data_IF_217695717830
#
_entry.id   IF_217695717830
#
_cell.length_a   1.000
_cell.length_b   1.000
_cell.length_c   1.000
_cell.angle_alpha   90.00
_cell.angle_beta   90.00
_cell.angle_gamma   90.00
#
_symmetry.space_group_name_H-M   'P 1'
#
loop_
_entity.id
_entity.type
_entity.pdbx_description
1 polymer ?
#
# COMPACT_ATOMS: atom_id res chain seq x y z
N UNK A 1 -0.14 10.69 16.37
CA UNK A 1 -0.03 9.63 14.99
C UNK A 1 -1.14 8.54 15.35
N UNK A 2 -1.96 8.68 14.63
CA UNK A 2 -3.06 7.82 14.69
C UNK A 2 -2.84 5.85 14.06
N UNK A 3 -2.65 5.61 15.15
CA UNK A 3 -2.14 4.05 15.41
C UNK A 3 -2.57 3.08 14.64
N UNK A 4 -4.45 3.41 14.23
CA UNK A 4 -5.51 2.41 14.28
C UNK A 4 -5.80 3.04 12.91
N UNK A 5 -6.27 2.31 11.47
CA UNK A 5 -6.89 2.29 10.37
C UNK A 5 -8.14 1.19 10.56
N UNK A 6 -9.26 2.26 9.77
CA UNK A 6 -10.60 1.62 9.64
C UNK A 6 -10.67 1.13 8.19
N UNK A 7 -11.98 0.62 7.84
CA UNK A 7 -12.05 -0.25 6.19
C UNK A 7 -12.41 0.94 5.67
N UNK A 8 -11.37 1.21 4.49
CA UNK A 8 -11.74 2.53 3.93
C UNK A 8 -10.53 3.41 3.55
N UNK A 9 -9.99 3.21 4.89
CA UNK A 9 -8.85 4.01 4.69
C UNK A 9 -7.34 3.98 3.90
N UNK A 10 -7.12 5.25 3.26
CA UNK A 10 -5.64 5.00 2.56
C UNK A 10 -5.14 5.08 3.33
N UNK A 11 -3.90 3.42 3.05
CA UNK A 11 -2.76 3.20 4.58
C UNK A 11 -1.82 2.71 3.00
N UNK A 12 -0.39 2.73 3.41
CA UNK A 12 0.90 1.81 3.01
C UNK A 12 0.97 0.61 3.44
N UNK A 13 1.41 -0.54 2.80
CA UNK A 13 1.52 -1.54 3.67
C UNK A 13 3.04 -2.19 3.18
N UNK A 14 3.85 -2.86 4.04
CA UNK A 14 5.03 -3.30 3.81
C UNK A 14 5.03 -4.94 3.28
N UNK A 15 5.33 -5.23 2.69
CA UNK A 15 5.69 -6.99 2.59
C UNK A 15 7.25 -6.97 1.82
N UNK A 16 7.78 -8.18 2.80
CA UNK A 16 9.21 -9.19 2.35
C UNK A 16 8.62 -10.08 1.40
N UNK A 17 8.88 -9.77 -0.05
CA UNK A 17 8.34 -10.80 -1.14
C UNK A 17 9.03 -11.88 -1.56
N UNK A 18 10.46 -11.78 -1.23
CA UNK A 18 11.40 -12.66 -1.15
C UNK A 18 12.52 -12.51 -0.22
N UNK A 19 13.04 -13.22 0.76
CA UNK A 19 13.96 -13.48 1.24
C UNK A 19 15.14 -13.78 0.62
N UNK A 20 16.45 -13.09 1.22
CA UNK A 20 17.18 -13.48 0.64
C UNK A 20 17.48 -14.92 -0.05
N UNK A 21 17.46 -15.81 0.75
CA UNK A 21 17.68 -17.39 0.10
C UNK A 21 16.74 -17.69 -0.52
N UNK A 22 15.45 -16.47 -1.10
CA UNK A 22 14.84 -17.44 -2.27
C UNK A 22 14.90 -16.53 -3.40
N UNK A 23 15.79 -15.55 -3.22
CA UNK A 23 16.28 -14.67 -4.27
C UNK A 23 17.10 -15.64 -5.06
N UNK A 24 17.57 -15.58 -6.35
CA UNK A 24 17.91 -15.95 -7.79
C UNK A 24 19.35 -16.19 -8.05
N UNK A 25 19.91 -17.25 -7.69
CA UNK A 25 20.84 -17.76 -8.02
C UNK A 25 22.09 -16.83 -8.90
N UNK A 26 21.68 -15.81 -9.97
CA UNK A 26 21.91 -15.54 -11.07
C UNK A 26 22.40 -14.27 -10.58
N UNK A 27 21.57 -13.55 -9.46
CA UNK A 27 22.08 -12.00 -8.95
C UNK A 27 23.53 -11.88 -8.92
N UNK A 28 23.84 -10.55 -8.51
CA UNK A 28 24.91 -10.33 -7.74
C UNK A 28 24.95 -10.59 -6.56
N UNK A 29 25.97 -10.95 -5.75
CA UNK A 29 26.11 -10.98 -4.33
C UNK A 29 25.46 -10.15 -3.60
N UNK A 30 25.76 -9.16 -3.98
CA UNK A 30 24.91 -7.77 -2.97
C UNK A 30 23.70 -7.66 -2.96
N UNK A 31 22.92 -7.90 -4.47
CA UNK A 31 21.96 -7.74 -4.61
C UNK A 31 21.00 -9.28 -4.15
N UNK A 32 21.31 -10.26 -4.09
CA UNK A 32 21.01 -11.86 -3.58
C UNK A 32 21.13 -11.86 -1.77
N UNK A 33 22.09 -10.87 -1.84
CA UNK A 33 22.18 -10.60 0.03
C UNK A 33 21.34 -10.51 0.90
N UNK A 34 20.13 -9.58 -0.10
CA UNK A 34 19.05 -8.66 1.09
C UNK A 34 17.68 -8.81 0.64
N UNK A 35 16.91 -8.86 1.16
CA UNK A 35 15.11 -9.41 0.81
C UNK A 35 14.58 -8.39 -0.53
N UNK A 36 13.89 -9.14 -1.10
CA UNK A 36 13.08 -8.52 -1.92
C UNK A 36 11.71 -7.59 -1.40
N UNK A 37 11.81 -6.33 -1.18
CA UNK A 37 10.77 -5.91 -0.54
C UNK A 37 9.81 -4.83 -1.23
N UNK A 38 8.66 -4.40 -0.89
CA UNK A 38 7.10 -3.91 -1.80
C UNK A 38 6.92 -3.43 -0.19
N UNK A 39 6.87 -1.78 -0.96
CA UNK A 39 5.52 -0.94 -0.38
C UNK A 39 4.61 -0.66 -1.54
N UNK A 40 3.02 -1.04 -0.94
CA UNK A 40 2.17 -0.51 -2.11
C UNK A 40 1.44 -0.05 -1.15
N UNK A 41 0.47 1.32 -1.56
CA UNK A 41 -0.85 2.03 -1.01
C UNK A 41 -1.78 1.75 -1.57
N UNK A 42 -3.01 1.27 -0.82
CA UNK A 42 -4.07 1.20 -1.06
C UNK A 42 -5.16 1.23 0.41
N UNK A 43 -6.56 1.03 -0.10
CA UNK A 43 -7.52 1.22 0.90
C UNK A 43 -7.20 -0.23 1.45
N UNK A 44 -7.92 -0.22 2.81
CA UNK A 44 -7.69 -1.42 3.84
C UNK A 44 -9.19 -1.67 3.98
N UNK A 45 -9.09 -2.82 3.98
CA UNK A 45 -10.08 -3.97 3.71
C UNK A 45 -10.43 -4.19 5.35
N UNK A 46 -9.64 -4.00 5.99
CA UNK A 46 -10.33 -4.52 7.68
C UNK A 46 -9.63 -3.35 8.65
N UNK A 47 -9.89 -3.26 9.99
CA UNK A 47 -9.29 -2.53 10.43
C UNK A 47 -8.05 -3.12 11.46
N UNK A 48 -6.91 -2.36 11.16
CA UNK A 48 -5.55 -2.90 11.40
C UNK A 48 -5.08 -1.56 12.58
N UNK A 49 -3.74 -2.21 12.88
CA UNK A 49 -2.74 -1.46 13.65
C UNK A 49 -1.43 -1.09 12.81
N UNK A 50 -0.82 -0.22 13.11
CA UNK A 50 0.82 -0.13 12.58
C UNK A 50 1.31 -1.02 13.10
N UNK A 51 2.81 -1.78 12.19
CA UNK A 51 3.02 -3.17 12.78
C UNK A 51 2.11 -4.46 12.86
N UNK A 52 1.18 -4.39 12.54
CA UNK A 52 -0.02 -5.92 12.06
C UNK A 52 -0.19 -6.10 10.71
N UNK A 53 -0.29 -7.15 10.27
CA UNK A 53 -0.75 -7.43 9.40
C UNK A 53 -2.09 -6.70 8.77
N UNK A 54 -2.58 -6.26 7.88
CA UNK A 54 -3.49 -5.43 6.93
C UNK A 54 -3.36 -5.42 5.58
N UNK A 55 -5.01 -6.57 4.91
CA UNK A 55 -5.24 -6.79 3.54
C UNK A 55 -5.58 -4.87 2.96
N UNK A 56 -5.17 -5.08 1.52
CA UNK A 56 -5.58 -3.73 1.41
C UNK A 56 -6.16 -3.81 -0.37
N UNK A 57 -7.13 -3.12 -1.01
CA UNK A 57 -7.34 -2.85 -2.22
C UNK A 57 -6.41 -1.87 -3.31
N UNK A 58 -5.71 -2.38 -3.94
CA UNK A 58 -5.01 -1.10 -5.07
C UNK A 58 -5.76 0.03 -5.94
N UNK A 59 -5.92 1.14 -6.12
CA UNK A 59 -6.25 1.91 -6.99
C UNK A 59 -6.77 1.27 -8.64
N UNK A 60 -5.87 0.16 -8.63
CA UNK A 60 -5.81 -1.11 -10.01
C UNK A 60 -6.45 -2.10 -9.76
N UNK A 61 -7.35 -2.52 -8.74
CA UNK A 61 -8.12 -3.37 -8.25
C UNK A 61 -7.13 -4.66 -7.65
N UNK A 62 -5.92 -4.34 -7.23
CA UNK A 62 -5.75 -5.75 -6.60
C UNK A 62 -5.40 -5.88 -5.05
N UNK A 63 -5.91 -7.05 -4.37
CA UNK A 63 -6.27 -7.46 -3.20
C UNK A 63 -4.06 -7.30 -3.15
N UNK A 64 -4.17 -7.26 -1.97
CA UNK A 64 -2.60 -7.25 -1.72
C UNK A 64 -2.35 -7.52 0.30
N UNK A 65 -1.89 -8.31 0.41
CA UNK A 65 -1.24 -8.14 2.22
C UNK A 65 0.17 -8.20 2.45
N UNK A 66 0.27 -7.19 3.56
CA UNK A 66 1.44 -6.91 4.30
C UNK A 66 1.37 -6.01 5.67
N UNK A 67 2.32 -5.66 6.31
CA UNK A 67 2.69 -5.13 7.19
C UNK A 67 1.56 -3.75 7.13
N UNK A 68 0.81 -3.20 7.77
CA UNK A 68 0.66 -1.64 7.69
C UNK A 68 1.50 -0.90 8.37
N UNK A 69 2.23 -0.23 7.22
CA UNK A 69 3.37 1.30 7.82
C UNK A 69 2.64 2.45 8.10
N UNK A 70 1.84 3.03 7.29
CA UNK A 70 1.48 4.43 7.77
C UNK A 70 -0.19 4.43 7.57
N UNK A 71 -0.61 4.90 8.10
CA UNK A 71 -1.99 5.77 7.45
C UNK A 71 -2.05 6.75 7.08
N UNK A 72 -2.54 7.45 5.95
CA UNK A 72 -2.94 8.56 4.86
C UNK A 72 -1.14 8.93 4.84
N UNK A 73 -1.01 8.07 4.35
CA UNK A 73 1.04 8.25 3.86
C UNK A 73 1.37 9.32 2.80
N UNK A 74 2.09 10.49 3.34
CA UNK A 74 2.38 11.72 2.78
C UNK A 74 3.58 11.71 2.15
N UNK A 75 4.08 12.65 1.33
CA UNK A 75 5.36 12.25 0.56
C UNK A 75 5.34 14.14 1.27
N UNK A 76 6.87 13.48 2.33
CA UNK A 76 7.84 14.32 3.58
C UNK A 76 8.57 15.10 2.54
N UNK A 77 8.90 15.17 1.82
CA UNK A 77 9.73 16.35 0.60
C UNK A 77 9.36 17.51 0.22
N UNK A 78 8.03 17.14 -0.39
CA UNK A 78 7.66 18.60 -1.42
C UNK A 78 6.57 18.57 -1.43
N UNK A 79 5.28 17.75 -0.90
CA UNK A 79 4.11 17.97 -1.39
C UNK A 79 3.08 18.04 -0.51
N UNK A 80 4.06 18.34 0.83
CA UNK A 80 2.49 18.85 2.51
C UNK A 80 2.23 17.26 2.44
N UNK A 81 0.96 17.53 3.57
CA UNK A 81 0.27 16.32 4.26
C UNK A 81 -0.85 15.76 2.86
N UNK A 82 -1.16 14.43 3.19
CA UNK A 82 -2.09 14.02 2.18
C UNK A 82 -3.40 14.92 2.82
N UNK A 83 -4.36 14.81 1.62
CA UNK A 83 -5.32 15.18 1.14
C UNK A 83 -6.53 14.72 0.85
N UNK A 84 -7.18 13.66 2.43
CA UNK A 84 -7.93 12.69 1.93
C UNK A 84 -9.24 12.56 1.07
N UNK A 85 -9.81 14.11 0.74
CA UNK A 85 -10.73 14.30 -0.06
C UNK A 85 -10.46 14.02 -1.50
N UNK A 86 -9.15 14.04 -1.83
CA UNK A 86 -8.74 14.24 -2.90
C UNK A 86 -8.56 12.26 -3.49
N UNK A 87 -8.57 11.65 -2.55
CA UNK A 87 -7.86 10.03 -2.80
C UNK A 87 -8.96 9.36 -3.72
N UNK A 88 -9.85 9.33 -3.66
CA UNK A 88 -11.43 8.38 -4.03
C UNK A 88 -11.77 9.35 -5.40
N UNK A 89 -11.71 10.42 -5.55
CA UNK A 89 -12.06 11.14 -6.78
C UNK A 89 -11.97 10.70 -8.05
N UNK A 90 -10.60 10.28 -8.47
CA UNK A 90 -10.07 9.39 -9.73
C UNK A 90 -10.86 8.30 -9.65
N UNK A 91 -11.28 7.27 -8.60
CA UNK A 91 -11.70 6.04 -8.69
C UNK A 91 -13.75 6.41 -9.16
N UNK A 92 -14.31 6.98 -7.92
CA UNK A 92 -15.12 7.54 -8.34
C UNK A 92 -16.05 7.65 -9.97
N UNK A 93 -15.28 8.82 -10.03
CA UNK A 93 -15.07 9.53 -11.83
C UNK A 93 -15.66 8.38 -12.43
N UNK A 94 -14.29 7.44 -12.22
CA UNK A 94 -14.36 6.34 -13.10
C UNK A 94 -15.73 5.38 -13.01
N UNK A 95 -16.08 5.21 -11.91
CA UNK A 95 -17.54 4.24 -11.65
C UNK A 95 -18.62 5.34 -12.28
N UNK A 96 -18.65 5.83 -11.91
CA UNK A 96 -20.10 6.97 -12.73
C UNK A 96 -20.52 7.31 -13.99
N UNK A 97 -18.62 7.05 -14.98
CA UNK A 97 -18.55 7.59 -16.08
C UNK A 97 -18.82 5.90 -16.95
N UNK A 98 -18.67 4.85 -16.27
CA UNK A 98 -19.20 3.07 -17.00
C UNK A 98 -20.84 3.36 -16.87
N UNK A 99 -21.23 3.57 -15.60
CA UNK A 99 -22.70 3.43 -15.53
C UNK A 99 -23.91 4.43 -16.23
N UNK A 100 -22.36 5.34 -16.94
CA UNK A 100 -23.53 5.85 -17.92
C UNK A 100 -23.69 5.43 -19.26
N UNK A 101 -22.99 4.59 -19.02
CA UNK A 101 -22.64 3.16 -20.76
C UNK A 101 -23.70 2.65 -20.95
#
# INVERSE_FOLDING_TARGET
MNNKCKLGNWVEIHQTILAPEERASSLPEETRSVPFEMWVKGYALEESEVGQNCRVKTITGRTVDGVLTEINPGYSHSFGPVIPELQSIGTELREELREVK
#
